data_IF_368464850822
#
_entry.id   IF_368464850822
#
_cell.length_a   1.000
_cell.length_b   1.000
_cell.length_c   1.000
_cell.angle_alpha   90.00
_cell.angle_beta   90.00
_cell.angle_gamma   90.00
#
_symmetry.space_group_name_H-M   'P 1'
#
loop_
_entity.id
_entity.type
_entity.pdbx_description
1 polymer ?
#
# COMPACT_ATOMS: atom_id res chain seq x y z
N UNK A 1 -3.30 6.96 -27.96
CA UNK A 1 -3.45 6.97 -26.50
C UNK A 1 -2.56 6.31 -25.33
N UNK A 2 -2.38 7.54 -24.04
CA UNK A 2 -1.40 6.51 -23.05
C UNK A 2 -2.77 5.41 -22.77
N UNK A 3 -1.78 4.67 -22.29
CA UNK A 3 -2.46 3.34 -21.09
C UNK A 3 -2.57 3.46 -20.19
N UNK A 4 -3.87 3.46 -19.47
CA UNK A 4 -4.29 3.59 -18.28
C UNK A 4 -3.86 2.74 -17.51
N UNK A 5 -2.89 2.75 -16.36
CA UNK A 5 -2.47 1.97 -14.97
C UNK A 5 -2.77 1.92 -14.08
N UNK A 6 -3.28 3.60 -13.79
CA UNK A 6 -3.59 3.94 -12.72
C UNK A 6 -4.79 3.31 -11.96
N UNK A 7 -6.01 3.31 -13.38
CA UNK A 7 -7.66 2.32 -13.05
C UNK A 7 -7.07 1.47 -12.42
N UNK A 8 -6.69 0.39 -13.16
CA UNK A 8 -6.06 -0.82 -12.64
C UNK A 8 -5.47 -1.37 -11.44
N UNK A 9 -4.35 -0.05 -11.24
CA UNK A 9 -3.86 0.03 -9.77
C UNK A 9 -4.71 0.22 -8.44
N UNK A 10 -5.70 1.44 -9.12
CA UNK A 10 -6.70 1.04 -7.92
C UNK A 10 -7.84 -0.03 -7.89
N UNK A 11 -8.48 -0.52 -8.66
CA UNK A 11 -8.85 -1.87 -8.79
C UNK A 11 -8.18 -2.66 -7.87
N UNK A 12 -7.01 -2.68 -8.03
CA UNK A 12 -6.17 -4.22 -6.97
C UNK A 12 -5.86 -3.46 -5.83
N UNK A 13 -5.52 -2.38 -5.66
CA UNK A 13 -6.06 -1.83 -3.94
C UNK A 13 -6.76 -2.06 -3.10
N UNK A 14 -8.42 -1.74 -4.00
CA UNK A 14 -9.81 -2.59 -3.56
C UNK A 14 -9.67 -3.73 -3.10
N UNK A 15 -9.71 -4.82 -4.39
CA UNK A 15 -9.44 -5.94 -4.41
C UNK A 15 -8.49 -6.75 -3.18
N UNK A 16 -7.54 -6.17 -2.98
CA UNK A 16 -6.37 -6.22 -1.91
C UNK A 16 -7.27 -6.02 -0.40
N UNK A 17 -7.58 -4.82 -0.18
CA UNK A 17 -8.42 -4.21 0.79
C UNK A 17 -9.26 -5.24 1.13
N UNK A 18 -10.30 -5.46 0.48
CA UNK A 18 -11.17 -7.01 0.32
C UNK A 18 -10.88 -8.08 0.80
N UNK A 19 -10.24 -8.58 -0.24
CA UNK A 19 -9.28 -9.73 0.45
C UNK A 19 -8.49 -10.22 1.81
N UNK A 20 -8.09 -8.87 2.69
CA UNK A 20 -7.66 -8.68 3.50
C UNK A 20 -8.89 -8.47 4.81
N UNK A 21 -9.88 -7.79 4.56
CA UNK A 21 -11.22 -7.79 5.16
C UNK A 21 -11.87 -9.15 5.63
N UNK A 22 -11.35 -10.29 4.57
CA UNK A 22 -12.04 -11.65 3.98
C UNK A 22 -10.69 -12.54 5.05
N UNK A 23 -10.38 -12.07 4.91
CA UNK A 23 -8.65 -13.43 5.60
C UNK A 23 -8.00 -13.91 4.13
N UNK A 24 -8.41 -13.72 3.49
CA UNK A 24 -7.93 -13.95 2.15
C UNK A 24 -6.36 -13.36 1.77
N UNK A 25 -5.31 -13.85 2.48
CA UNK A 25 -4.24 -13.50 2.65
C UNK A 25 -3.36 -13.91 1.12
N UNK A 26 -3.22 -14.58 0.10
CA UNK A 26 -2.52 -15.23 -0.42
C UNK A 26 -3.60 -14.50 -1.94
N UNK A 27 -4.69 -14.40 -2.09
CA UNK A 27 -4.98 -13.11 -2.70
C UNK A 27 -4.82 -11.51 -2.62
N UNK A 28 -5.07 -11.36 -1.17
CA UNK A 28 -4.41 -10.19 -1.13
C UNK A 28 -2.94 -9.77 -1.20
N UNK A 29 -1.86 -10.69 -1.18
CA UNK A 29 -0.53 -10.44 -1.72
C UNK A 29 -0.32 -10.54 -3.48
N UNK A 30 -1.06 -11.60 -3.60
CA UNK A 30 -1.46 -11.65 -5.67
C UNK A 30 -1.86 -9.76 -5.57
N UNK A 31 -3.14 -9.09 -5.23
CA UNK A 31 -3.64 -7.95 -5.78
C UNK A 31 -2.34 -6.90 -5.34
N UNK A 32 -1.82 -6.99 -4.28
CA UNK A 32 -0.89 -5.74 -3.82
C UNK A 32 0.21 -5.75 -4.55
N UNK A 33 0.90 -7.06 -5.27
CA UNK A 33 2.06 -7.24 -6.17
C UNK A 33 1.21 -6.18 -7.78
N UNK A 34 0.13 -6.99 -7.98
CA UNK A 34 -0.36 -6.12 -9.65
C UNK A 34 -0.22 -4.56 -9.39
N UNK A 35 -0.41 -4.21 -7.90
CA UNK A 35 -1.43 -2.75 -7.96
C UNK A 35 0.37 -2.30 -8.00
N UNK A 36 1.60 -2.68 -7.79
CA UNK A 36 2.87 -2.38 -7.71
C UNK A 36 2.77 -2.42 -9.16
N UNK A 37 3.15 -3.61 -9.83
CA UNK A 37 3.43 -3.51 -11.60
C UNK A 37 2.77 -2.33 -11.72
N UNK A 38 1.15 -2.30 -12.02
CA UNK A 38 0.56 -1.43 -12.59
C UNK A 38 1.44 0.19 -12.27
N UNK A 39 1.70 0.63 -10.94
CA UNK A 39 2.56 2.11 -10.51
C UNK A 39 3.95 2.14 -11.44
N UNK A 40 4.59 0.60 -11.52
CA UNK A 40 6.12 0.65 -12.11
C UNK A 40 5.77 0.87 -14.21
N UNK A 41 4.95 0.40 -14.20
CA UNK A 41 4.30 0.62 -15.62
C UNK A 41 4.04 2.32 -16.22
N UNK A 42 3.19 3.08 -14.88
CA UNK A 42 3.16 3.93 -14.89
C UNK A 42 3.84 5.05 -14.75
N UNK A 43 5.01 5.19 -14.09
CA UNK A 43 6.24 5.35 -13.28
C UNK A 43 7.09 5.94 -14.95
N UNK A 44 7.13 4.17 -15.60
CA UNK A 44 7.73 3.97 -17.19
C UNK A 44 7.29 4.75 -18.17
N UNK A 45 5.84 5.02 -18.07
CA UNK A 45 4.93 5.70 -19.38
C UNK A 45 5.30 7.13 -18.79
N UNK A 46 5.06 7.96 -17.80
CA UNK A 46 5.29 9.35 -17.41
C UNK A 46 6.78 9.62 -17.03
N UNK A 47 7.66 8.87 -17.48
CA UNK A 47 9.16 9.03 -16.90
C UNK A 47 9.59 9.68 -15.68
N UNK A 48 8.93 9.05 -14.47
CA UNK A 48 9.04 9.19 -13.25
C UNK A 48 10.63 9.26 -12.97
N UNK A 49 10.93 9.93 -12.44
CA UNK A 49 12.58 9.44 -11.11
C UNK A 49 12.40 8.50 -10.62
N UNK A 50 13.64 7.99 -9.81
CA UNK A 50 13.64 7.25 -9.04
C UNK A 50 12.90 7.13 -7.96
N UNK A 51 13.42 8.78 -7.45
CA UNK A 51 12.46 9.38 -6.48
C UNK A 51 11.13 8.67 -5.86
N UNK A 52 10.17 9.34 -7.23
CA UNK A 52 9.28 9.52 -7.08
C UNK A 52 8.62 7.59 -7.41
N UNK A 53 9.00 7.05 -8.44
CA UNK A 53 8.99 5.87 -8.61
C UNK A 53 8.93 5.08 -7.15
N UNK A 54 10.20 4.94 -6.37
CA UNK A 54 10.12 4.57 -4.79
C UNK A 54 8.83 5.11 -3.89
N UNK A 55 8.55 6.68 -4.37
CA UNK A 55 7.40 6.98 -3.38
C UNK A 55 6.42 6.33 -3.89
N UNK A 56 5.90 5.40 -5.00
CA UNK A 56 4.77 4.86 -5.55
C UNK A 56 4.75 3.58 -4.87
N UNK A 57 6.31 3.29 -4.98
CA UNK A 57 6.38 1.74 -4.18
C UNK A 57 6.22 1.71 -2.57
N UNK A 58 6.16 2.71 -1.89
CA UNK A 58 6.46 2.60 -0.54
C UNK A 58 4.99 2.65 -0.14
N UNK A 59 3.76 3.37 -0.85
CA UNK A 59 2.44 3.29 -0.57
C UNK A 59 2.12 1.56 -0.77
N UNK A 60 2.44 1.10 -1.33
CA UNK A 60 2.01 -0.12 -1.57
C UNK A 60 2.63 -1.21 -0.25
N UNK A 61 4.10 -0.82 0.53
CA UNK A 61 4.38 -0.98 1.00
C UNK A 61 3.85 -0.98 2.92
N UNK A 62 3.40 0.33 2.79
CA UNK A 62 2.11 0.37 3.74
C UNK A 62 1.20 -0.60 4.21
N UNK A 63 0.59 -1.07 3.06
CA UNK A 63 -0.45 -2.02 3.07
C UNK A 63 0.36 -3.13 3.46
N UNK A 64 1.39 -3.75 2.82
CA UNK A 64 1.70 -5.83 2.76
C UNK A 64 2.56 -5.42 4.17
N UNK A 65 2.50 -3.96 4.81
CA UNK A 65 3.28 -4.06 6.43
C UNK A 65 2.16 -4.05 7.14
N UNK A 66 0.60 -3.88 7.02
CA UNK A 66 -0.36 -3.75 7.66
C UNK A 66 -0.99 -5.40 7.52
N UNK A 67 -0.79 -6.16 6.17
CA UNK A 67 -1.17 -7.18 6.24
C UNK A 67 -0.61 -8.13 6.57
N UNK A 68 0.88 -8.01 6.88
CA UNK A 68 1.77 -8.87 7.53
C UNK A 68 1.42 -8.60 8.97
N UNK A 69 1.38 -7.55 9.53
CA UNK A 69 0.48 -7.64 10.87
C UNK A 69 -0.59 -8.02 11.05
N UNK A 70 -1.55 -8.35 10.06
CA UNK A 70 -2.67 -8.73 10.24
C UNK A 70 -2.51 -10.56 10.60
N UNK A 71 -1.22 -10.65 9.84
CA UNK A 71 -1.04 -12.45 9.78
C UNK A 71 -0.49 -12.78 11.13
N UNK A 72 0.08 -11.79 11.89
CA UNK A 72 1.08 -12.03 12.96
C UNK A 72 2.04 -11.84 13.24
N UNK A 73 2.96 -11.84 11.71
CA UNK A 73 4.07 -11.69 11.01
C UNK A 73 4.69 -10.63 11.51
N UNK A 74 5.08 -9.99 12.48
CA UNK A 74 5.14 -8.74 13.25
C UNK A 74 6.26 -8.26 12.97
N UNK A 75 7.40 -8.94 12.63
CA UNK A 75 8.81 -8.77 12.34
C UNK A 75 8.98 -8.77 10.59
N UNK A 76 8.36 -9.07 10.13
CA UNK A 76 8.02 -8.67 8.43
C UNK A 76 7.59 -7.53 8.32
N UNK A 77 6.79 -7.54 8.81
CA UNK A 77 5.93 -5.96 9.08
C UNK A 77 6.82 -4.75 8.97
N UNK A 78 7.34 -5.04 10.50
CA UNK A 78 8.25 -4.00 10.38
C UNK A 78 9.16 -4.03 9.12
N UNK A 79 9.83 -4.91 8.72
CA UNK A 79 10.31 -4.82 7.48
C UNK A 79 10.26 -3.42 6.27
N UNK A 80 9.02 -3.60 6.19
CA UNK A 80 8.12 -2.71 5.42
C UNK A 80 7.90 -1.32 5.61
N UNK A 81 7.91 -1.26 7.06
CA UNK A 81 7.83 0.09 7.25
C UNK A 81 8.64 0.74 7.55
N UNK A 82 10.05 -0.10 7.97
CA UNK A 82 11.65 0.43 7.91
C UNK A 82 11.58 1.20 6.20
N UNK A 83 11.34 0.33 5.07
CA UNK A 83 11.63 0.71 3.72
C UNK A 83 10.74 1.94 3.97
N UNK A 84 9.29 2.00 4.40
CA UNK A 84 8.59 3.40 3.70
C UNK A 84 9.27 4.67 4.60
N UNK A 85 9.63 4.21 5.84
CA UNK A 85 10.01 5.46 6.74
C UNK A 85 11.50 5.69 5.76
N UNK A 86 12.10 4.86 5.16
CA UNK A 86 13.23 5.17 4.59
C UNK A 86 12.92 5.88 3.29
N UNK A 87 12.27 5.57 2.69
CA UNK A 87 11.89 6.14 1.17
C UNK A 87 11.07 7.77 1.96
N UNK A 88 10.09 7.96 2.65
CA UNK A 88 9.52 9.21 3.13
C UNK A 88 11.03 10.40 3.52
N UNK A 89 12.29 9.94 4.16
CA UNK A 89 12.96 10.47 4.54
C UNK A 89 14.04 10.91 2.88
N UNK A 90 13.67 10.34 1.81
CA UNK A 90 14.37 10.71 0.87
C UNK A 90 14.05 12.02 0.10
N UNK A 91 12.55 11.77 0.71
CA UNK A 91 11.69 13.66 -0.27
C UNK A 91 12.43 14.83 0.55
N UNK A 92 12.19 14.31 2.01
CA UNK A 92 12.79 15.35 3.43
C UNK A 92 13.81 14.43 4.41
N UNK A 93 14.30 15.30 4.70
CA UNK A 93 15.30 14.12 5.50
C UNK A 93 14.62 14.50 6.85
N UNK A 94 13.71 15.80 7.11
CA UNK A 94 13.25 16.04 8.33
C UNK A 94 11.85 15.47 7.91
N UNK A 95 11.41 14.33 7.38
CA UNK A 95 9.59 14.43 7.35
C UNK A 95 10.08 13.33 8.22
N UNK A 96 9.12 13.24 9.58
CA UNK A 96 9.02 12.39 11.02
C UNK A 96 7.24 12.32 10.49
N UNK A 97 6.25 12.06 9.20
CA UNK A 97 5.03 11.82 8.97
C UNK A 97 5.11 9.99 9.54
N UNK A 98 6.58 9.11 9.68
CA UNK A 98 6.53 7.73 9.46
C UNK A 98 6.80 7.40 10.86
N UNK A 99 7.20 8.36 11.85
CA UNK A 99 8.40 8.17 13.07
C UNK A 99 7.17 7.32 13.77
N UNK A 100 5.80 7.45 14.20
CA UNK A 100 4.74 7.32 15.00
C UNK A 100 4.75 5.29 14.29
N UNK A 101 4.64 5.44 13.10
CA UNK A 101 4.03 4.42 12.36
C UNK A 101 5.24 2.94 12.69
N UNK A 102 6.74 3.48 12.31
CA UNK A 102 8.05 3.30 12.73
C UNK A 102 7.71 1.97 13.94
N UNK A 103 8.09 3.46 14.84
CA UNK A 103 7.56 3.19 16.41
C UNK A 103 6.99 1.75 16.92
N UNK A 104 5.60 2.33 16.84
CA UNK A 104 4.49 1.42 17.06
C UNK A 104 4.83 -0.47 16.13
N UNK A 105 5.52 -0.18 14.69
CA UNK A 105 5.98 -1.50 14.47
C UNK A 105 6.87 -2.00 14.85
N UNK A 106 7.44 -1.24 15.24
CA UNK A 106 9.09 -1.64 16.33
C UNK A 106 8.60 -2.40 17.31
N UNK A 107 7.81 -2.00 18.62
CA UNK A 107 7.69 -2.21 19.24
C UNK A 107 6.59 -3.67 19.39
N UNK A 108 6.11 -3.54 18.26
CA UNK A 108 5.16 -4.90 18.02
C UNK A 108 6.44 -6.36 17.11
N UNK A 109 7.46 -5.96 16.89
CA UNK A 109 8.29 -6.70 16.62
C UNK A 109 9.28 -7.41 17.51
N UNK A 110 9.54 -6.25 18.16
CA UNK A 110 10.61 -6.50 19.23
C UNK A 110 10.29 -5.47 20.46
N UNK A 111 10.31 -6.21 21.75
CA UNK A 111 9.57 -5.56 22.71
C UNK A 111 10.24 -4.40 23.15
N UNK A 112 9.86 -3.31 24.06
CA UNK A 112 10.35 -2.42 24.59
C UNK A 112 11.89 -1.90 24.96
N UNK A 113 12.18 -1.05 23.93
CA UNK A 113 13.29 -0.70 24.22
C UNK A 113 14.32 -0.61 23.16
N UNK A 114 15.55 -0.10 23.12
CA UNK A 114 16.26 0.51 21.48
C UNK A 114 15.77 0.80 20.05
N UNK A 115 14.22 1.70 20.26
CA UNK A 115 13.93 2.02 19.13
C UNK A 115 14.68 3.53 18.33
N UNK A 116 15.46 4.18 19.47
CA UNK A 116 16.25 5.52 18.65
C UNK A 116 17.18 4.85 18.32
N UNK A 117 17.98 4.07 18.55
CA UNK A 117 18.99 3.51 18.17
C UNK A 117 18.81 2.90 16.95
N UNK A 118 17.62 2.21 16.95
CA UNK A 118 17.31 1.35 15.25
C UNK A 118 17.02 2.25 14.33
N UNK A 119 16.18 3.48 14.96
CA UNK A 119 15.95 4.58 14.09
C UNK A 119 16.95 5.46 13.46
N UNK A 120 17.85 5.63 14.65
CA UNK A 120 19.29 6.40 14.34
C UNK A 120 20.05 5.65 13.29
N UNK A 121 19.61 4.16 13.05
CA UNK A 121 20.88 3.45 12.48
C UNK A 121 19.92 3.52 11.04
N UNK A 122 18.79 3.43 10.94
CA UNK A 122 18.11 3.31 9.94
C UNK A 122 18.83 4.80 9.21
N UNK A 123 18.43 5.84 9.93
CA UNK A 123 18.78 7.38 9.14
C UNK A 123 19.66 7.77 8.65
N UNK A 124 21.24 6.77 9.31
CA UNK A 124 22.45 6.42 9.07
C UNK A 124 22.68 5.72 7.74
N UNK A 125 21.56 4.43 7.16
CA UNK A 125 21.66 3.80 6.47
C UNK A 125 21.73 4.60 4.65
N UNK A 126 22.87 4.32 3.79
CA UNK A 126 22.75 4.92 2.83
C UNK A 126 21.55 4.79 1.62
N UNK A 127 21.41 2.73 1.74
CA UNK A 127 20.71 2.93 0.75
C UNK A 127 18.73 2.63 0.49
N UNK A 128 17.78 3.20 -0.26
CA UNK A 128 16.70 3.04 -0.16
C UNK A 128 15.95 1.73 -0.89
N UNK A 129 16.85 0.35 -1.37
CA UNK A 129 16.06 -0.50 -1.55
C UNK A 129 15.59 -1.11 -0.90
N UNK A 130 14.00 -1.89 -1.20
CA UNK A 130 13.85 -2.90 -0.33
C UNK A 130 14.43 -3.81 0.18
N UNK A 131 15.47 -4.62 -0.39
CA UNK A 131 15.61 -5.72 -0.02
C UNK A 131 17.07 -5.62 0.87
N UNK A 132 17.87 -4.12 0.70
CA UNK A 132 18.83 -4.13 1.34
C UNK A 132 18.26 -3.54 2.61
N UNK A 133 16.91 -2.54 2.50
CA UNK A 133 16.70 -1.69 4.31
C UNK A 133 16.21 -3.23 4.87
N UNK A 134 15.57 -4.03 4.31
CA UNK A 134 14.76 -5.24 4.94
C UNK A 134 16.19 -6.11 5.52
N UNK A 135 17.56 -6.36 4.97
CA UNK A 135 18.53 -6.99 4.98
C UNK A 135 19.25 -6.15 6.37
N UNK A 136 19.44 -5.05 5.93
CA UNK A 136 20.11 -4.04 7.04
C UNK A 136 18.99 -4.12 8.49
N UNK A 137 17.67 -3.99 8.66
CA UNK A 137 16.57 -3.58 9.09
C UNK A 137 16.85 -5.21 10.25
N UNK A 138 16.80 -6.32 9.29
CA UNK A 138 17.15 -7.42 10.39
C UNK A 138 18.71 -7.72 11.03
N UNK A 139 19.37 -7.42 10.57
CA UNK A 139 20.86 -6.95 11.06
C UNK A 139 21.05 -6.13 12.22
N UNK A 140 20.13 -5.27 11.96
CA UNK A 140 20.29 -4.37 13.71
C UNK A 140 19.56 -5.14 14.55
N UNK A 141 18.49 -5.34 14.07
CA UNK A 141 17.35 -6.51 15.13
C UNK A 141 18.42 -7.51 15.76
N UNK A 142 19.15 -8.05 14.67
CA UNK A 142 20.14 -9.46 15.89
C UNK A 142 21.29 -8.64 16.45
N UNK A 143 21.82 -7.71 16.01
CA UNK A 143 22.69 -6.97 16.69
C UNK A 143 22.26 -6.59 18.12
N UNK A 144 21.38 -6.26 18.45
CA UNK A 144 20.84 -5.48 19.67
C UNK A 144 21.15 -6.68 21.00
N UNK A 145 21.66 -8.31 20.71
CA UNK A 145 22.06 -9.18 21.85
C UNK A 145 23.73 -8.59 22.37
N UNK A 146 24.42 -7.72 21.62
CA UNK A 146 25.86 -7.44 21.34
C UNK A 146 26.04 -6.23 22.05
N UNK A 147 26.34 -6.06 23.81
CA UNK A 147 26.92 -4.55 23.99
C UNK A 147 27.46 -3.72 23.25
N UNK A 148 26.78 -2.64 22.93
CA UNK A 148 27.64 -1.29 22.28
C UNK A 148 28.71 -1.76 21.08
N UNK A 149 28.16 -1.85 19.82
CA UNK A 149 28.70 -1.18 18.90
C UNK A 149 28.33 -0.06 18.21
N UNK A 150 29.15 0.95 18.54
CA UNK A 150 29.07 2.26 17.94
C UNK A 150 29.03 2.23 16.92
N UNK A 151 28.42 2.73 15.87
CA UNK A 151 27.90 2.62 14.21
C UNK A 151 28.70 3.86 13.83
N UNK A 152 29.94 3.45 13.86
CA UNK A 152 30.52 4.18 13.21
C UNK A 152 30.33 3.27 11.49
N UNK A 153 30.02 4.48 10.56
CA UNK A 153 29.89 4.02 9.17
C UNK A 153 30.69 2.85 8.59
N UNK A 154 29.95 1.90 8.13
CA UNK A 154 31.04 0.38 7.32
C UNK A 154 31.63 1.31 5.85
N UNK A 155 32.83 1.39 5.96
CA UNK A 155 33.80 1.50 5.15
C UNK A 155 33.50 0.56 4.03
N UNK A 156 32.27 0.15 2.68
CA UNK A 156 32.60 -0.72 1.85
C UNK A 156 33.58 -0.41 1.17
N UNK A 157 35.02 -1.70 1.35
CA UNK A 157 35.76 -2.29 0.74
C UNK A 157 35.44 -2.45 -1.01
N UNK A 158 35.46 -1.51 -1.85
CA UNK A 158 35.46 -1.62 -3.43
C UNK A 158 36.28 -3.24 -3.40
N UNK A 159 35.52 -4.17 -3.64
CA UNK A 159 36.03 -5.65 -4.42
C UNK A 159 35.95 -5.18 -5.54
N UNK A 160 36.52 -5.65 -6.81
CA UNK A 160 36.36 -5.13 -8.16
C UNK A 160 35.03 -6.51 -8.39
N UNK A 161 33.79 -5.77 -9.03
CA UNK A 161 33.00 -6.54 -9.89
C UNK A 161 33.36 -7.85 -11.17
N UNK A 162 33.37 -8.77 -10.47
CA UNK A 162 33.29 -9.83 -11.53
C UNK A 162 31.75 -9.44 -12.03
N UNK A 163 32.01 -9.77 -13.43
CA UNK A 163 30.21 -9.63 -14.43
C UNK A 163 29.93 -10.64 -13.30
N UNK A 164 28.09 -10.70 -13.31
CA UNK A 164 27.47 -11.43 -12.64
C UNK A 164 26.81 -11.63 -13.54
N UNK A 165 26.31 -13.00 -13.97
CA UNK A 165 25.51 -12.79 -15.38
C UNK A 165 23.65 -12.99 -15.57
N UNK A 166 23.15 -11.73 -16.04
CA UNK A 166 21.84 -11.34 -16.06
C UNK A 166 21.11 -12.50 -15.63
N UNK A 167 20.79 -12.13 -14.14
CA UNK A 167 19.43 -12.92 -13.38
C UNK A 167 18.15 -12.55 -14.26
N UNK A 168 17.35 -13.27 -14.98
CA UNK A 168 16.52 -13.51 -15.65
C UNK A 168 15.45 -13.27 -14.36
N UNK A 169 14.80 -12.14 -14.01
CA UNK A 169 13.72 -12.29 -13.70
C UNK A 169 12.26 -12.70 -13.11
N UNK A 170 12.29 -13.51 -14.57
CA UNK A 170 11.17 -14.61 -15.63
C UNK A 170 11.29 -15.40 -15.04
N UNK A 171 12.58 -16.12 -14.73
CA UNK A 171 12.84 -17.09 -14.20
C UNK A 171 12.48 -17.79 -12.79
N UNK A 172 12.53 -16.26 -12.31
CA UNK A 172 12.47 -16.83 -10.49
C UNK A 172 11.15 -16.60 -10.46
N UNK A 173 10.09 -15.63 -11.15
CA UNK A 173 8.63 -15.81 -10.65
C UNK A 173 8.24 -16.90 -11.52
N UNK A 174 8.51 -17.52 -12.13
CA UNK A 174 8.15 -18.93 -12.88
C UNK A 174 8.18 -20.33 -11.80
N UNK A 175 9.62 -20.08 -11.51
CA UNK A 175 9.95 -21.51 -10.67
C UNK A 175 8.72 -21.34 -9.13
N UNK A 176 8.31 -20.21 -8.79
CA UNK A 176 7.48 -19.57 -7.69
C UNK A 176 5.90 -20.38 -8.18
N UNK A 177 6.17 -19.88 -9.24
CA UNK A 177 4.38 -20.24 -9.87
C UNK A 177 4.36 -22.03 -10.30
N UNK A 178 5.32 -22.75 -10.24
CA UNK A 178 5.75 -24.10 -11.03
C UNK A 178 5.69 -24.92 -9.27
N UNK A 179 6.01 -24.37 -8.08
CA UNK A 179 6.10 -24.83 -7.05
C UNK A 179 4.57 -25.10 -6.59
N UNK A 180 4.25 -24.10 -6.46
CA UNK A 180 2.73 -23.41 -6.24
C UNK A 180 1.62 -24.43 -7.17
N UNK A 181 1.89 -24.82 -8.71
CA UNK A 181 1.29 -26.20 -9.08
C UNK A 181 1.32 -27.10 -8.63
N UNK A 182 2.58 -27.97 -8.54
CA UNK A 182 2.67 -29.33 -7.92
C UNK A 182 1.82 -29.76 -6.47
N UNK A 183 1.70 -28.40 -5.77
CA UNK A 183 0.97 -28.25 -4.37
C UNK A 183 -0.30 -28.44 -4.48
N UNK A 184 -0.71 -28.18 -5.41
CA UNK A 184 -2.18 -28.44 -5.65
C UNK A 184 -2.88 -30.13 -6.23
N UNK A 185 -1.81 -30.42 -6.97
CA UNK A 185 -2.05 -31.83 -7.30
C UNK A 185 -2.71 -32.91 -6.42
N UNK A 186 -1.83 -32.97 -4.86
CA UNK A 186 -1.86 -33.50 -3.50
C UNK A 186 -3.17 -32.80 -3.01
N UNK A 187 -4.25 -32.70 -3.48
CA UNK A 187 -5.63 -33.11 -3.03
C UNK A 187 -6.02 -33.96 -1.98
N UNK A 188 -6.10 -34.71 -1.02
CA UNK A 188 -6.61 -35.09 -0.02
C UNK A 188 -7.98 -34.68 0.16
N UNK A 189 -9.08 -35.22 -0.61
CA UNK A 189 -10.57 -35.14 -1.00
C UNK A 189 -11.30 -34.27 0.01
N UNK A 190 -11.84 -33.27 -0.54
CA UNK A 190 -12.44 -31.86 -0.06
C UNK A 190 -14.12 -32.88 -0.98
N UNK A 191 -15.21 -32.77 -0.50
CA UNK A 191 -16.05 -33.33 -1.33
C UNK A 191 -16.52 -32.06 -2.22
N UNK A 192 -16.95 -32.31 -3.45
CA UNK A 192 -17.80 -31.49 -4.15
C UNK A 192 -18.50 -30.57 -3.93
N UNK A 193 -18.33 -29.24 -4.69
CA UNK A 193 -19.67 -28.05 -4.04
C UNK A 193 -21.20 -28.08 -4.49
N UNK A 194 -21.88 -27.66 -3.12
CA UNK A 194 -23.23 -28.25 -3.46
C UNK A 194 -23.65 -27.64 -5.20
N UNK A 195 -24.95 -28.12 -5.64
CA UNK A 195 -25.59 -27.53 -6.58
C UNK A 195 -26.00 -26.08 -6.29
N UNK A 196 -26.21 -25.13 -7.85
CA UNK A 196 -26.45 -24.05 -7.49
C UNK A 196 -28.42 -24.25 -7.35
N UNK A 197 -28.99 -23.18 -7.16
CA UNK A 197 -29.79 -23.38 -6.90
C UNK A 197 -30.80 -23.13 -8.26
N UNK A 198 -31.63 -23.55 -8.59
CA UNK A 198 -32.54 -23.79 -10.07
C UNK A 198 -33.40 -21.84 -10.30
N UNK A 199 -33.36 -21.36 -11.18
CA UNK A 199 -34.04 -20.40 -11.81
C UNK A 199 -35.79 -20.90 -11.50
N UNK A 200 -36.36 -19.85 -10.54
CA UNK A 200 -37.79 -19.85 -10.64
C UNK A 200 -38.32 -18.85 -11.39
N UNK A 201 -39.52 -18.43 -11.92
CA UNK A 201 -40.04 -18.07 -13.18
C UNK A 201 -40.38 -16.65 -13.24
N UNK A 202 -40.56 -15.69 -14.00
CA UNK A 202 -40.98 -14.39 -14.66
C UNK A 202 -42.79 -14.56 -13.84
N UNK A 203 -42.92 -13.75 -13.06
CA UNK A 203 -44.00 -13.20 -12.83
C UNK A 203 -44.58 -11.81 -13.24
N UNK A 204 -45.16 -11.39 -14.66
CA UNK A 204 -45.76 -10.34 -14.62
C UNK A 204 -46.46 -9.49 -13.82
N UNK A 205 -46.20 -8.04 -13.62
CA UNK A 205 -47.52 -7.64 -13.11
C UNK A 205 -47.99 -6.19 -14.00
N UNK A 206 -48.60 -6.16 -13.88
CA UNK A 206 -49.97 -5.19 -14.58
C UNK A 206 -49.32 -4.32 -15.00
N UNK A 207 -50.41 -3.11 -15.95
CA UNK A 207 -50.31 -1.92 -16.61
C UNK A 207 -51.70 -0.84 -15.50
N UNK A 208 -51.39 -0.38 -14.65
CA UNK A 208 -52.33 1.08 -14.44
C UNK A 208 -51.56 2.33 -14.71
N UNK A 209 -52.18 3.21 -15.38
CA UNK A 209 -52.13 4.38 -15.88
C UNK A 209 -52.53 5.23 -14.74
N UNK A 210 -51.89 6.55 -14.40
CA UNK A 210 -52.79 7.71 -14.36
C UNK A 210 -52.41 8.91 -15.00
N UNK A 211 -52.16 9.73 -15.94
CA UNK A 211 -51.64 10.64 -16.55
C UNK A 211 -52.37 12.03 -15.43
N UNK A 212 -51.51 13.02 -15.32
CA UNK A 212 -51.65 14.26 -15.98
C UNK A 212 -50.52 15.00 -15.19
N UNK A 213 -50.03 15.75 -15.47
CA UNK A 213 -49.92 16.88 -16.58
C UNK A 213 -48.79 17.54 -17.17
N UNK A 214 -47.96 17.54 -18.16
CA UNK A 214 -47.13 18.24 -18.42
C UNK A 214 -47.43 20.14 -19.11
N UNK A 215 -46.45 20.96 -19.18
CA UNK A 215 -45.23 21.39 -20.08
C UNK A 215 -45.54 22.55 -19.84
N UNK A 216 -43.91 23.48 -20.45
CA UNK A 216 -43.09 23.45 -21.42
C UNK A 216 -42.11 25.16 -20.79
N UNK A 217 -41.31 24.85 -21.55
CA UNK A 217 -40.28 25.17 -22.74
C UNK A 217 -38.84 25.77 -22.89
N UNK A 218 -38.38 24.86 -23.84
CA UNK A 218 -37.14 25.51 -24.26
C UNK A 218 -35.37 26.11 -23.75
N UNK A 219 -34.44 25.61 -24.89
CA UNK A 219 -34.07 25.24 -25.79
C UNK A 219 -32.36 25.88 -25.68
N UNK A 220 -31.80 24.99 -26.77
CA UNK A 220 -30.47 25.75 -27.52
C UNK A 220 -29.01 25.44 -26.78
N UNK A 221 -28.52 24.36 -27.69
CA UNK A 221 -27.15 24.86 -28.31
C UNK A 221 -25.58 24.54 -27.24
N UNK A 222 -25.19 23.66 -28.06
CA UNK A 222 -23.69 23.71 -28.13
C UNK A 222 -22.11 24.20 -27.36
N UNK A 223 -21.00 23.58 -27.16
CA UNK A 223 -19.74 23.47 -27.36
C UNK A 223 -19.09 24.01 -26.01
N UNK A 224 -18.15 22.67 -25.07
CA UNK A 224 -16.83 23.09 -25.11
C UNK A 224 -16.66 23.46 -23.94
N UNK A 225 -15.97 22.91 -23.15
CA UNK A 225 -14.84 23.34 -22.29
C UNK A 225 -14.43 23.61 -20.52
N UNK A 226 -14.92 22.17 -19.92
CA UNK A 226 -14.52 22.62 -18.53
C UNK A 226 -13.78 22.69 -17.63
N UNK A 227 -12.82 24.00 -17.83
CA UNK A 227 -12.21 24.36 -16.67
C UNK A 227 -13.72 24.98 -15.86
N UNK A 228 -13.61 24.51 -14.37
CA UNK A 228 -14.30 24.98 -13.18
C UNK A 228 -13.52 24.63 -12.13
N UNK A 229 -12.89 25.81 -11.18
CA UNK A 229 -12.35 25.85 -10.25
C UNK A 229 -13.47 26.22 -8.95
N UNK A 230 -13.35 25.44 -8.14
CA UNK A 230 -14.04 25.54 -6.66
C UNK A 230 -13.85 24.58 -6.19
N UNK A 231 -13.71 24.49 -4.91
CA UNK A 231 -14.00 25.52 -3.47
C UNK A 231 -12.90 25.30 -2.37
N UNK A 232 -12.46 26.02 -2.13
CA UNK A 232 -11.53 25.84 -1.28
C UNK A 232 -11.71 26.45 0.08
N UNK A 233 -12.90 27.22 0.44
CA UNK A 233 -13.73 27.88 1.21
C UNK A 233 -14.98 27.10 2.14
N UNK A 234 -14.70 26.19 1.79
CA UNK A 234 -15.54 25.15 2.49
C UNK A 234 -14.76 24.59 4.26
N UNK A 235 -13.70 25.02 4.34
CA UNK A 235 -12.86 23.79 5.33
C UNK A 235 -12.53 25.24 6.40
N UNK A 236 -12.79 26.23 5.76
CA UNK A 236 -12.24 27.49 7.22
C UNK A 236 -13.78 27.33 7.74
N UNK A 237 -14.89 27.38 7.33
CA UNK A 237 -16.05 27.78 8.18
C UNK A 237 -16.39 26.32 9.49
N UNK A 238 -15.59 25.04 8.95
CA UNK A 238 -16.13 24.02 9.91
C UNK A 238 -15.42 24.43 11.11
N UNK A 239 -14.20 24.29 11.03
CA UNK A 239 -12.93 24.48 12.07
C UNK A 239 -13.66 25.71 12.92
N UNK A 240 -13.86 26.62 12.92
CA UNK A 240 -14.45 28.03 13.78
C UNK A 240 -15.72 27.42 14.20
N UNK A 241 -16.23 27.00 14.18
CA UNK A 241 -17.58 26.38 14.70
C UNK A 241 -17.35 25.23 15.95
N UNK A 242 -16.89 24.30 15.69
CA UNK A 242 -15.62 23.01 16.28
C UNK A 242 -15.19 23.42 17.41
N UNK A 243 -14.11 24.39 17.24
CA UNK A 243 -13.44 25.54 18.12
C UNK A 243 -14.24 26.12 18.91
N UNK A 244 -14.96 26.85 18.84
CA UNK A 244 -16.07 27.74 19.94
C UNK A 244 -16.58 26.42 20.63
N UNK A 245 -17.05 25.24 20.20
CA UNK A 245 -17.70 24.48 21.06
C UNK A 245 -16.79 23.70 22.21
N UNK A 246 -15.89 23.51 21.55
CA UNK A 246 -14.45 23.16 22.68
C UNK A 246 -14.38 24.29 23.72
N UNK A 247 -14.62 25.31 23.04
CA UNK A 247 -14.10 26.73 23.86
C UNK A 247 -15.01 26.63 25.21
N UNK A 248 -16.22 26.99 25.07
CA UNK A 248 -17.89 26.74 25.63
C UNK A 248 -17.42 25.81 26.69
N UNK A 249 -17.32 24.10 26.34
CA UNK A 249 -17.01 22.76 27.25
C UNK A 249 -15.97 23.33 28.33
N UNK A 250 -15.00 23.93 27.92
CA UNK A 250 -13.86 23.88 28.84
C UNK A 250 -13.80 24.87 29.84
N UNK A 251 -15.00 26.18 29.58
CA UNK A 251 -15.38 27.39 30.53
C UNK A 251 -16.32 26.88 31.51
N UNK A 252 -16.90 25.54 31.06
CA UNK A 252 -17.82 25.74 31.93
C UNK A 252 -17.82 24.55 33.53
N UNK A 253 -16.18 24.17 33.34
CA UNK A 253 -16.07 22.97 33.92
C UNK A 253 -14.87 23.02 34.87
#
# INVERSE_FOLDING_TARGET
>A
MLKDYLGPAAEHKHKAEQAIKEKRFDDAWRHLNEQKINYFQHAKQCNFTEKQTLGLDAVVHITMGNLLRREGKHLQALYHIAYVYKVGKLENPQNDSNDDRLRIYYKRAKRDGGFENFKQGLDLFPSYDYQSVQHFTSSLLNSGDVKQRVITSPQIEEKPIAKIPEINKNAINNKFLAERKKKKEEHIGIPPPLKKPEKKQVIQYEKTNSQISATPVSSSSKTEGCRSSVSGFFIAATCVVIGLILLVWLLSY
#
